data_IF_960775302676
#
_entry.id   IF_960775302676
#
_cell.length_a   1.000
_cell.length_b   1.000
_cell.length_c   1.000
_cell.angle_alpha   90.00
_cell.angle_beta   90.00
_cell.angle_gamma   90.00
#
_symmetry.space_group_name_H-M   'P 1'
#
loop_
_entity.id
_entity.type
_entity.pdbx_description
1 polymer ?
#
# COMPACT_ATOMS: atom_id res chain seq x y z
N UNK A 1 -10.38 -13.49 20.42
CA UNK A 1 -11.28 -12.39 19.65
C UNK A 1 -12.41 -12.42 19.56
N UNK A 2 -13.43 -11.80 19.98
CA UNK A 2 -14.88 -12.02 19.75
C UNK A 2 -15.41 -12.08 18.08
N UNK A 3 -16.37 -13.18 17.92
CA UNK A 3 -16.26 -13.29 16.28
C UNK A 3 -17.67 -12.48 15.89
N UNK A 4 -17.74 -11.69 14.48
CA UNK A 4 -18.56 -11.30 14.63
C UNK A 4 -19.88 -11.85 13.62
N UNK A 5 -21.40 -11.99 14.45
CA UNK A 5 -22.17 -12.73 13.57
C UNK A 5 -22.81 -12.12 12.39
N UNK A 6 -22.78 -10.35 12.79
CA UNK A 6 -23.33 -9.80 11.62
C UNK A 6 -22.27 -9.02 11.31
N UNK A 7 -22.04 -8.27 9.79
CA UNK A 7 -21.71 -7.05 9.31
C UNK A 7 -22.59 -6.25 8.74
N UNK A 8 -22.64 -4.79 9.22
CA UNK A 8 -23.81 -4.18 8.11
C UNK A 8 -23.61 -4.00 6.28
N UNK A 9 -24.53 -4.69 5.60
CA UNK A 9 -24.09 -4.78 4.09
C UNK A 9 -24.84 -3.73 3.71
N UNK A 10 -25.77 -3.37 4.38
CA UNK A 10 -26.70 -2.51 3.60
C UNK A 10 -26.61 -1.15 3.53
N UNK A 11 -26.48 0.29 2.22
CA UNK A 11 -26.79 1.44 2.46
C UNK A 11 -26.97 2.48 3.69
N UNK A 12 -28.08 2.14 3.92
CA UNK A 12 -28.89 2.93 5.06
C UNK A 12 -28.48 2.17 6.68
N UNK A 13 -27.57 0.79 7.09
CA UNK A 13 -27.19 0.37 7.81
C UNK A 13 -25.59 1.18 8.47
N UNK A 14 -24.99 0.79 7.01
CA UNK A 14 -23.58 1.87 7.06
C UNK A 14 -23.67 3.29 7.59
N UNK A 15 -24.78 4.03 6.66
CA UNK A 15 -25.22 5.28 6.92
C UNK A 15 -25.27 5.61 8.41
N UNK A 16 -25.91 4.72 9.07
CA UNK A 16 -26.47 5.58 10.22
C UNK A 16 -25.55 5.66 11.65
N UNK A 17 -24.43 4.36 11.24
CA UNK A 17 -23.02 4.87 11.72
C UNK A 17 -22.31 5.47 12.27
N UNK A 18 -22.43 6.25 10.99
CA UNK A 18 -21.55 7.13 10.72
C UNK A 18 -22.48 8.52 11.08
N UNK A 19 -24.04 8.81 11.23
CA UNK A 19 -24.48 9.51 11.67
C UNK A 19 -24.32 9.61 13.42
N UNK A 20 -23.70 8.66 13.93
CA UNK A 20 -23.58 8.42 15.37
C UNK A 20 -21.77 9.24 15.45
N UNK A 21 -21.29 8.67 14.61
CA UNK A 21 -19.94 9.37 14.50
C UNK A 21 -19.63 10.91 14.59
N UNK A 22 -20.39 11.45 13.73
CA UNK A 22 -20.96 12.66 13.15
C UNK A 22 -21.19 13.56 14.58
N UNK A 23 -22.00 13.03 15.08
CA UNK A 23 -22.80 13.52 16.58
C UNK A 23 -21.46 13.93 17.64
N UNK A 24 -20.50 12.21 17.93
CA UNK A 24 -19.36 12.62 18.22
C UNK A 24 -18.50 13.71 18.38
N UNK A 25 -18.16 13.22 16.87
CA UNK A 25 -17.38 14.59 16.42
C UNK A 25 -17.24 15.84 16.29
N UNK A 26 -18.88 16.57 16.22
CA UNK A 26 -19.44 17.58 16.43
C UNK A 26 -19.34 17.45 18.17
N UNK A 27 -19.72 17.04 18.89
CA UNK A 27 -20.01 17.00 20.90
C UNK A 27 -17.93 17.06 21.13
N UNK A 28 -16.79 16.74 20.19
CA UNK A 28 -15.55 17.07 20.56
C UNK A 28 -15.08 18.23 20.20
N UNK A 29 -15.69 18.86 18.78
CA UNK A 29 -15.51 20.29 18.25
C UNK A 29 -16.64 21.01 19.74
N UNK A 30 -17.64 20.92 19.88
CA UNK A 30 -18.20 21.94 21.11
C UNK A 30 -17.22 22.24 22.10
N UNK A 31 -16.96 20.64 23.07
CA UNK A 31 -15.84 20.42 24.32
C UNK A 31 -14.44 21.35 23.83
N UNK A 32 -14.32 21.39 22.98
CA UNK A 32 -13.09 21.63 22.23
C UNK A 32 -12.67 23.63 22.54
N UNK A 33 -13.80 23.93 21.55
CA UNK A 33 -14.19 25.44 21.85
C UNK A 33 -14.48 25.71 23.26
N UNK A 34 -15.32 25.15 23.96
CA UNK A 34 -15.43 25.12 25.30
C UNK A 34 -14.03 25.70 26.18
N UNK A 35 -13.17 24.39 26.00
CA UNK A 35 -12.05 24.70 26.97
C UNK A 35 -11.21 25.92 26.48
N UNK A 36 -11.09 25.76 25.10
CA UNK A 36 -10.27 27.16 24.47
C UNK A 36 -11.34 28.59 24.83
N UNK A 37 -12.27 28.62 25.07
CA UNK A 37 -12.88 30.03 25.63
C UNK A 37 -12.24 30.40 27.08
N UNK A 38 -11.98 29.48 28.13
CA UNK A 38 -11.67 29.05 29.12
C UNK A 38 -9.98 29.41 29.38
N UNK A 39 -9.30 28.29 28.20
CA UNK A 39 -8.13 28.58 28.21
C UNK A 39 -7.14 28.92 27.28
N UNK A 40 -6.92 30.03 26.37
CA UNK A 40 -6.62 30.11 25.18
C UNK A 40 -5.32 29.27 24.55
N UNK A 41 -4.67 28.80 25.55
CA UNK A 41 -3.62 28.24 25.26
C UNK A 41 -4.02 26.62 24.71
N UNK A 42 -5.18 26.38 24.77
CA UNK A 42 -5.48 25.08 24.49
C UNK A 42 -4.96 24.54 22.94
N UNK A 43 -4.43 23.20 22.86
CA UNK A 43 -3.98 23.16 21.39
C UNK A 43 -4.89 22.37 20.64
N UNK A 44 -4.82 22.06 19.62
CA UNK A 44 -5.79 20.72 18.67
C UNK A 44 -5.52 20.01 19.38
N UNK A 45 -4.49 19.54 19.73
CA UNK A 45 -4.18 17.96 19.84
C UNK A 45 -4.39 16.92 20.30
N UNK A 46 -5.26 17.47 21.58
CA UNK A 46 -6.77 16.73 22.12
C UNK A 46 -7.58 16.39 21.34
N UNK A 47 -8.60 17.41 20.63
CA UNK A 47 -9.47 17.30 19.25
C UNK A 47 -9.29 16.35 18.19
N UNK A 48 -7.94 16.46 18.17
CA UNK A 48 -7.37 15.29 17.19
C UNK A 48 -7.57 14.19 17.43
N UNK A 49 -6.74 13.51 18.64
CA UNK A 49 -6.96 12.52 19.72
C UNK A 49 -8.40 11.92 19.45
N UNK A 50 -9.31 12.51 20.35
CA UNK A 50 -10.97 12.41 20.52
C UNK A 50 -11.44 11.76 19.08
N UNK A 51 -11.43 12.77 18.14
CA UNK A 51 -11.77 12.72 17.10
C UNK A 51 -10.91 11.25 16.21
N UNK A 52 -10.19 11.24 15.89
CA UNK A 52 -9.62 10.19 15.50
C UNK A 52 -9.68 8.16 16.06
N UNK A 53 -9.99 8.76 16.97
CA UNK A 53 -10.76 7.79 18.15
C UNK A 53 -11.76 7.47 17.48
N UNK A 54 -12.91 8.13 17.71
CA UNK A 54 -14.17 7.75 17.48
C UNK A 54 -14.67 7.31 15.40
N UNK A 55 -13.73 8.52 14.97
CA UNK A 55 -13.86 8.35 13.91
C UNK A 55 -13.28 6.39 13.30
N UNK A 56 -11.91 6.17 13.87
CA UNK A 56 -11.55 4.57 13.65
C UNK A 56 -11.99 4.03 14.11
N UNK A 57 -12.74 3.31 15.18
CA UNK A 57 -14.25 2.80 16.33
C UNK A 57 -15.07 2.25 15.03
N UNK A 58 -15.63 3.81 14.38
CA UNK A 58 -16.61 3.81 13.40
C UNK A 58 -16.36 3.12 11.89
N UNK A 59 -15.07 2.96 11.17
CA UNK A 59 -14.38 2.65 10.62
C UNK A 59 -13.97 1.34 10.85
N UNK A 60 -13.47 0.84 11.51
CA UNK A 60 -13.00 -0.67 12.05
C UNK A 60 -14.81 -1.23 11.74
N UNK A 61 -16.24 -0.52 12.73
CA UNK A 61 -16.93 -1.19 13.21
C UNK A 61 -17.84 -1.68 11.45
N UNK A 62 -17.26 -0.78 10.87
CA UNK A 62 -17.51 -0.97 8.91
C UNK A 62 -17.18 -1.91 8.38
N UNK A 63 -16.05 -2.67 8.60
CA UNK A 63 -15.09 -3.32 7.79
C UNK A 63 -14.75 -3.22 6.10
N UNK A 64 -13.90 -4.09 5.64
CA UNK A 64 -13.52 -3.62 4.03
C UNK A 64 -13.51 -2.04 3.73
N UNK A 65 -13.74 -1.46 2.96
CA UNK A 65 -14.14 -0.90 2.02
C UNK A 65 -13.46 0.44 3.10
N UNK A 66 -14.31 1.10 4.54
CA UNK A 66 -14.17 1.62 5.53
C UNK A 66 -12.66 1.86 5.90
N UNK A 67 -12.46 0.48 6.08
CA UNK A 67 -11.23 -0.02 7.29
C UNK A 67 -9.83 0.28 6.09
N UNK A 68 -10.38 -0.22 5.30
CA UNK A 68 -9.15 0.61 4.10
C UNK A 68 -8.87 1.46 3.58
N UNK A 69 -9.88 2.55 3.46
CA UNK A 69 -9.71 3.82 3.48
C UNK A 69 -8.93 4.18 4.43
N UNK A 70 -9.30 3.99 5.72
CA UNK A 70 -8.28 4.39 6.59
C UNK A 70 -6.80 3.70 6.88
N UNK A 71 -6.58 2.61 6.31
CA UNK A 71 -5.21 2.35 6.38
C UNK A 71 -4.50 3.25 5.22
N UNK A 72 -4.82 3.67 4.15
CA UNK A 72 -4.94 4.09 2.97
C UNK A 72 -4.31 5.42 3.32
N UNK A 73 -5.18 6.31 4.34
CA UNK A 73 -5.04 7.32 4.45
C UNK A 73 -3.94 7.40 5.94
N UNK A 74 -3.49 6.22 6.70
CA UNK A 74 -2.58 6.45 7.38
C UNK A 74 -1.13 5.92 6.90
N UNK A 75 -0.98 5.55 5.91
CA UNK A 75 0.27 5.38 4.94
C UNK A 75 0.67 6.54 4.37
N UNK A 76 0.10 7.91 3.94
CA UNK A 76 -0.02 9.21 4.12
C UNK A 76 0.25 10.18 5.11
N UNK A 77 1.54 9.79 5.45
CA UNK A 77 2.15 10.88 6.74
C UNK A 77 2.08 12.00 6.60
N UNK A 78 2.04 12.59 5.04
CA UNK A 78 1.83 14.37 4.92
C UNK A 78 0.61 14.92 5.04
N UNK A 79 -0.75 13.74 4.87
CA UNK A 79 -1.83 14.34 4.60
C UNK A 79 -2.69 14.37 6.15
N UNK A 80 -2.33 13.82 7.34
CA UNK A 80 -3.38 13.38 8.09
C UNK A 80 -2.74 14.43 9.33
N UNK A 81 -3.49 14.38 10.30
CA UNK A 81 -2.43 15.18 11.80
C UNK A 81 -2.08 13.77 12.21
N UNK A 82 -0.94 13.69 12.92
CA UNK A 82 -0.05 12.88 13.53
C UNK A 82 -1.01 11.82 14.48
N UNK A 83 -2.12 12.05 15.10
CA UNK A 83 -2.93 11.44 16.03
C UNK A 83 -3.78 10.77 14.97
N UNK A 84 -4.40 10.87 14.00
CA UNK A 84 -4.77 9.96 13.05
C UNK A 84 -4.28 8.91 12.40
N UNK A 85 -2.81 9.30 11.99
CA UNK A 85 -1.91 8.26 11.35
C UNK A 85 -2.16 6.89 11.86
N UNK A 86 -1.80 7.82 13.64
CA UNK A 86 -1.28 6.65 15.06
C UNK A 86 -2.41 5.61 15.10
N UNK A 87 -3.74 6.19 14.91
CA UNK A 87 -4.63 5.88 15.13
C UNK A 87 -5.24 4.81 14.04
N UNK A 88 -5.54 5.07 12.75
CA UNK A 88 -5.34 4.17 11.99
C UNK A 88 -4.67 3.66 11.22
N UNK A 89 -3.24 3.89 11.63
CA UNK A 89 -2.02 2.38 11.45
C UNK A 89 -2.86 1.51 12.50
N UNK A 90 -3.59 0.93 13.44
CA UNK A 90 -4.18 0.12 14.33
C UNK A 90 -5.17 -0.84 13.20
N UNK A 91 -5.61 -0.33 12.16
CA UNK A 91 -6.03 -1.09 11.49
C UNK A 91 -6.07 -1.86 10.59
N UNK A 92 -4.63 -2.03 10.53
CA UNK A 92 -3.74 -3.11 9.92
C UNK A 92 -4.07 -4.22 10.93
N UNK A 93 -4.63 -4.71 12.14
CA UNK A 93 -4.70 -5.26 12.90
C UNK A 93 -5.86 -5.79 13.50
N UNK A 94 -6.73 -5.21 13.07
CA UNK A 94 -8.39 -5.83 13.27
C UNK A 94 -9.71 -5.96 12.68
N UNK A 95 -9.44 -6.45 12.08
CA UNK A 95 -10.82 -7.60 11.33
C UNK A 95 -11.13 -8.53 11.79
N UNK A 96 -12.17 -8.63 13.06
CA UNK A 96 -12.50 -9.91 13.53
C UNK A 96 -13.29 -10.87 12.27
N UNK A 97 -12.78 -12.00 12.43
CA UNK A 97 -13.37 -13.15 11.40
C UNK A 97 -14.89 -13.19 11.07
N UNK A 98 -15.24 -13.62 9.41
CA UNK A 98 -16.55 -14.02 9.68
C UNK A 98 -16.29 -15.31 10.45
N UNK A 99 -18.21 -15.24 10.97
CA UNK A 99 -18.74 -16.27 11.23
C UNK A 99 -18.53 -17.39 10.44
N UNK A 100 -18.73 -18.88 10.76
CA UNK A 100 -18.43 -20.07 10.17
C UNK A 100 -19.79 -19.53 8.88
N UNK A 101 -20.62 -19.54 9.08
CA UNK A 101 -22.11 -19.83 8.24
C UNK A 101 -22.41 -18.55 7.10
N UNK A 102 -21.44 -17.32 7.31
CA UNK A 102 -21.15 -16.49 6.31
C UNK A 102 -19.87 -16.61 5.44
N UNK A 103 -19.29 -17.73 5.85
CA UNK A 103 -18.12 -18.07 5.11
C UNK A 103 -19.04 -19.35 4.15
N UNK A 104 -19.63 -20.28 4.63
CA UNK A 104 -20.35 -21.34 3.88
C UNK A 104 -21.25 -20.51 2.82
N UNK A 105 -21.99 -19.41 3.22
CA UNK A 105 -22.70 -18.43 2.14
C UNK A 105 -22.10 -17.92 1.14
N UNK A 106 -21.27 -17.89 1.11
CA UNK A 106 -20.34 -17.24 0.18
C UNK A 106 -19.86 -18.01 -0.71
N UNK A 107 -19.51 -19.16 -0.41
CA UNK A 107 -19.33 -20.41 -1.03
C UNK A 107 -20.14 -20.88 -2.11
N UNK A 108 -21.57 -21.07 -1.20
CA UNK A 108 -22.79 -21.70 -2.25
C UNK A 108 -22.89 -20.34 -3.05
N UNK A 109 -23.14 -19.42 -2.69
CA UNK A 109 -23.01 -18.26 -3.82
C UNK A 109 -22.86 -17.90 -5.08
N UNK A 110 -20.95 -18.30 -4.97
CA UNK A 110 -20.17 -18.17 -5.35
C UNK A 110 -19.73 -19.37 -6.85
N UNK A 111 -19.54 -20.39 -5.65
CA UNK A 111 -19.27 -21.95 -6.60
C UNK A 111 -20.57 -22.99 -6.37
N UNK A 112 -21.74 -22.82 -6.01
CA UNK A 112 -22.27 -23.06 -5.83
C UNK A 112 -22.15 -24.83 -5.12
N UNK A 113 -20.82 -24.51 -3.98
CA UNK A 113 -20.52 -26.02 -3.72
C UNK A 113 -20.20 -25.47 -2.13
N UNK A 114 -20.51 -25.79 -0.94
CA UNK A 114 -19.58 -25.65 0.36
C UNK A 114 -18.19 -25.89 0.31
N UNK A 115 -17.87 -25.38 1.24
CA UNK A 115 -16.29 -25.59 1.95
C UNK A 115 -16.28 -27.26 1.72
N UNK A 116 -16.81 -27.87 2.24
CA UNK A 116 -16.68 -29.28 2.52
C UNK A 116 -17.37 -30.05 1.74
N UNK A 117 -17.81 -29.93 0.03
CA UNK A 117 -17.96 -30.90 -0.77
C UNK A 117 -16.71 -30.07 -1.59
N UNK A 118 -15.66 -29.14 -1.94
CA UNK A 118 -15.13 -28.93 -2.28
C UNK A 118 -13.29 -29.12 -2.02
N UNK A 119 -13.41 -28.99 -1.08
CA UNK A 119 -12.11 -29.44 0.10
C UNK A 119 -11.79 -30.97 0.81
N UNK A 120 -10.91 -31.46 0.79
CA UNK A 120 -11.48 -32.82 1.86
C UNK A 120 -10.96 -32.49 3.11
N UNK A 121 -10.18 -31.47 3.66
CA UNK A 121 -10.59 -30.69 4.60
C UNK A 121 -10.39 -28.82 4.63
N UNK A 122 -10.96 -28.62 5.68
CA UNK A 122 -11.14 -26.41 5.11
C UNK A 122 -11.18 -26.49 6.92
N UNK A 123 -10.68 -25.69 7.53
CA UNK A 123 -10.55 -25.19 8.61
C UNK A 123 -11.60 -23.64 9.00
N UNK A 124 -12.42 -23.56 9.58
CA UNK A 124 -13.63 -22.70 9.87
C UNK A 124 -13.08 -21.73 10.32
N UNK A 125 -11.99 -21.66 11.09
CA UNK A 125 -11.19 -20.35 11.37
C UNK A 125 -10.51 -20.13 10.78
N UNK A 126 -10.74 -18.42 10.72
CA UNK A 126 -9.69 -18.05 9.91
C UNK A 126 -8.34 -17.77 10.24
N UNK A 127 -7.02 -18.02 9.47
CA UNK A 127 -5.75 -18.18 9.95
C UNK A 127 -5.13 -16.83 10.04
N UNK A 128 -5.52 -15.83 9.44
CA UNK A 128 -5.28 -14.67 8.60
C UNK A 128 -6.50 -13.86 8.31
N UNK A 129 -6.29 -12.54 8.77
CA UNK A 129 -7.07 -11.80 8.36
C UNK A 129 -6.46 -10.73 7.20
N UNK A 130 -7.19 -10.33 6.32
CA UNK A 130 -6.66 -9.77 4.80
C UNK A 130 -7.41 -8.33 4.86
N UNK A 131 -7.06 -7.94 4.18
CA UNK A 131 -7.34 -6.41 3.86
C UNK A 131 -8.60 -5.97 4.10
N UNK A 132 -9.87 -7.13 2.98
CA UNK A 132 -10.81 -6.80 2.65
C UNK A 132 -11.74 -8.18 2.55
N UNK A 133 -11.23 -8.97 3.79
CA UNK A 133 -11.60 -10.58 3.62
C UNK A 133 -10.48 -11.28 4.46
N UNK A 134 -10.76 -12.35 4.29
CA UNK A 134 -9.42 -13.64 5.54
C UNK A 134 -9.49 -14.92 4.71
N UNK A 135 -8.68 -15.11 5.83
CA UNK A 135 -7.98 -16.68 4.67
C UNK A 135 -8.36 -17.57 5.44
N UNK A 136 -8.39 -18.65 4.67
CA UNK A 136 -8.74 -20.43 5.77
C UNK A 136 -7.36 -21.05 5.10
N UNK A 137 -6.94 -21.58 6.45
CA UNK A 137 -6.58 -23.02 5.85
C UNK A 137 -7.50 -24.17 5.09
N UNK A 138 -6.88 -25.04 3.83
CA UNK A 138 -7.53 -26.00 3.17
C UNK A 138 -6.63 -26.92 2.99
N UNK A 139 -7.13 -28.62 2.35
CA UNK A 139 -6.48 -29.32 1.93
C UNK A 139 -7.15 -29.92 1.10
N UNK A 140 -6.30 -30.27 -0.02
CA UNK A 140 -7.35 -30.75 -1.68
C UNK A 140 -6.19 -31.31 -2.24
N UNK A 141 -6.52 -32.58 -2.23
CA UNK A 141 -5.63 -33.96 -2.96
C UNK A 141 -4.33 -33.85 -2.22
N UNK A 142 -4.50 -34.04 -1.17
CA UNK A 142 -2.72 -34.08 -0.27
C UNK A 142 -2.19 -32.65 -0.27
N UNK A 143 -2.57 -31.70 -0.65
CA UNK A 143 -1.72 -30.35 -0.74
C UNK A 143 -2.77 -29.26 0.25
N UNK A 144 -1.67 -28.93 0.90
CA UNK A 144 -2.22 -27.27 1.93
C UNK A 144 -2.23 -26.43 1.18
N UNK A 145 -3.83 -25.47 1.20
CA UNK A 145 -4.52 -24.55 0.72
C UNK A 145 -4.28 -23.40 1.69
N UNK A 146 -4.50 -22.08 0.83
CA UNK A 146 -4.61 -21.10 1.56
C UNK A 146 -5.76 -20.59 0.49
N UNK A 147 -7.12 -20.32 1.14
CA UNK A 147 -8.29 -20.04 1.05
C UNK A 147 -8.37 -18.64 1.08
N UNK A 148 -8.28 -17.58 0.31
CA UNK A 148 -8.81 -15.89 0.70
C UNK A 148 -10.31 -16.20 0.26
N UNK A 149 -11.07 -15.42 1.30
CA UNK A 149 -12.49 -15.21 1.45
C UNK A 149 -12.81 -13.85 1.62
N UNK A 150 -13.55 -13.10 0.29
CA UNK A 150 -13.76 -11.74 0.22
C UNK A 150 -14.89 -11.45 1.37
N UNK A 151 -14.53 -10.83 2.34
CA UNK A 151 -15.88 -10.25 3.04
C UNK A 151 -17.52 -9.53 2.30
N UNK A 152 -18.63 -10.27 2.40
CA UNK A 152 -19.70 -10.07 1.77
C UNK A 152 -20.15 -8.39 2.39
N UNK A 153 -20.40 -7.86 0.89
CA UNK A 153 -20.55 -6.50 0.64
C UNK A 153 -19.43 -5.46 0.32
N UNK A 154 -18.41 -5.60 0.73
CA UNK A 154 -17.38 -4.96 0.37
C UNK A 154 -17.65 -4.26 -1.11
N UNK A 155 -17.28 -4.66 -2.23
CA UNK A 155 -17.46 -4.40 -3.07
C UNK A 155 -18.80 -3.42 -3.33
N UNK A 156 -19.78 -3.52 -3.00
CA UNK A 156 -21.07 -2.91 -3.09
C UNK A 156 -20.92 -1.74 -1.79
N UNK A 157 -19.70 -1.70 -0.78
CA UNK A 157 -20.07 -0.45 -0.02
C UNK A 157 -18.91 0.74 -0.39
N UNK A 158 -18.20 0.43 -1.28
CA UNK A 158 -17.18 1.24 -1.41
C UNK A 158 -17.30 2.41 -1.87
N UNK A 159 -18.47 2.80 -2.69
CA UNK A 159 -18.65 3.82 -3.16
C UNK A 159 -19.78 4.81 -1.98
N UNK A 160 -20.35 3.98 -1.18
CA UNK A 160 -21.00 5.00 -0.14
C UNK A 160 -20.41 5.27 1.15
N UNK A 161 -19.26 4.38 1.21
CA UNK A 161 -18.53 4.84 2.29
C UNK A 161 -17.77 5.32 2.00
N UNK A 162 -16.87 6.03 0.48
CA UNK A 162 -15.96 7.14 0.41
C UNK A 162 -16.92 7.97 0.56
N UNK A 163 -18.52 8.43 -0.06
CA UNK A 163 -19.03 9.71 0.52
C UNK A 163 -19.43 9.48 1.57
N UNK A 164 -19.34 9.20 2.48
CA UNK A 164 -19.35 9.10 3.94
C UNK A 164 -18.32 9.63 4.52
N UNK A 165 -17.20 9.26 4.60
CA UNK A 165 -16.12 9.60 4.72
C UNK A 165 -15.41 11.18 4.56
N UNK A 166 -16.18 11.56 2.77
CA UNK A 166 -15.69 12.34 2.23
C UNK A 166 -15.50 14.10 3.16
N UNK A 167 -16.68 13.96 3.91
CA UNK A 167 -16.89 14.96 4.42
C UNK A 167 -16.08 15.35 5.46
N UNK A 168 -15.72 14.35 6.37
CA UNK A 168 -14.42 14.16 7.63
C UNK A 168 -13.31 14.37 6.89
N UNK A 169 -12.93 14.07 5.71
CA UNK A 169 -11.57 14.27 5.19
C UNK A 169 -11.21 15.47 4.81
N UNK A 170 -12.30 16.07 3.64
CA UNK A 170 -12.23 17.36 3.86
C UNK A 170 -11.55 18.42 4.87
N UNK A 171 -12.48 18.51 6.11
CA UNK A 171 -12.82 18.95 7.51
C UNK A 171 -10.91 19.08 8.65
N UNK A 172 -10.53 17.41 7.89
CA UNK A 172 -9.14 17.01 8.78
C UNK A 172 -8.08 17.96 7.73
N UNK A 173 -8.05 17.28 6.19
CA UNK A 173 -7.02 17.80 5.26
C UNK A 173 -7.17 19.19 5.50
N UNK A 174 -7.97 20.05 5.48
CA UNK A 174 -8.06 21.08 4.76
C UNK A 174 -8.07 21.88 3.36
N UNK A 175 -8.30 20.85 2.45
CA UNK A 175 -7.76 21.06 1.35
C UNK A 175 -9.48 21.26 0.19
N UNK A 176 -9.12 22.39 -1.03
CA UNK A 176 -10.47 22.48 -1.56
C UNK A 176 -11.19 20.88 -2.49
N UNK A 177 -12.71 21.19 -2.29
CA UNK A 177 -13.39 20.33 -2.75
C UNK A 177 -13.09 19.86 -4.36
N UNK A 178 -12.37 20.14 -5.38
CA UNK A 178 -11.89 20.00 -6.38
C UNK A 178 -10.71 18.87 -5.89
N UNK A 179 -9.73 19.24 -5.73
CA UNK A 179 -8.97 18.40 -5.29
C UNK A 179 -9.00 17.39 -4.80
N UNK A 180 -9.92 17.37 -3.55
CA UNK A 180 -10.45 16.39 -2.58
C UNK A 180 -10.85 14.88 -3.75
N UNK A 181 -11.73 15.69 -4.35
CA UNK A 181 -12.59 14.51 -5.26
C UNK A 181 -11.86 13.75 -6.71
N UNK A 182 -10.42 14.20 -6.84
CA UNK A 182 -9.66 13.85 -7.67
C UNK A 182 -9.11 12.82 -7.16
N UNK A 183 -8.39 12.54 -5.50
CA UNK A 183 -8.07 11.76 -4.63
C UNK A 183 -9.15 10.77 -4.31
N UNK A 184 -10.50 10.80 -4.05
CA UNK A 184 -11.52 10.20 -3.50
C UNK A 184 -11.65 9.78 -4.63
N UNK A 185 -11.56 9.68 -6.33
CA UNK A 185 -11.39 9.00 -7.24
C UNK A 185 -10.71 7.84 -7.78
N UNK A 186 -9.70 8.51 -7.18
CA UNK A 186 -8.75 7.57 -6.66
C UNK A 186 -8.58 6.03 -5.78
N UNK A 187 -8.88 6.83 -4.54
CA UNK A 187 -8.99 5.99 -3.79
C UNK A 187 -10.75 4.71 -4.38
N UNK A 188 -11.47 5.21 -4.51
CA UNK A 188 -12.57 4.71 -5.37
C UNK A 188 -12.07 3.57 -6.06
N UNK A 189 -10.98 4.40 -7.13
CA UNK A 189 -11.16 3.12 -8.14
C UNK A 189 -9.86 2.14 -7.99
N UNK A 190 -8.98 2.53 -6.70
CA UNK A 190 -8.07 1.35 -5.82
C UNK A 190 -8.80 0.32 -5.00
N UNK A 191 -10.05 0.93 -4.39
CA UNK A 191 -10.53 -0.09 -3.66
C UNK A 191 -11.45 -1.09 -4.32
N UNK A 192 -12.33 -1.00 -5.63
CA UNK A 192 -12.93 -1.63 -6.44
C UNK A 192 -11.78 -2.51 -6.82
N UNK A 193 -11.13 -2.15 -7.50
CA UNK A 193 -9.82 -2.98 -7.82
C UNK A 193 -9.57 -4.03 -7.47
N UNK A 194 -9.00 -3.70 -5.94
CA UNK A 194 -9.14 -4.84 -4.66
C UNK A 194 -10.22 -5.75 -4.34
N UNK A 195 -11.65 -5.35 -5.30
CA UNK A 195 -12.54 -5.86 -4.60
C UNK A 195 -12.93 -7.16 -5.94
N UNK A 196 -12.46 -6.86 -7.29
CA UNK A 196 -12.15 -8.19 -8.24
C UNK A 196 -10.99 -8.99 -7.97
N UNK A 197 -11.53 -9.98 -7.29
CA UNK A 197 -10.60 -11.24 -7.23
C UNK A 197 -10.16 -12.25 -8.55
N UNK A 198 -11.07 -12.00 -9.78
CA UNK A 198 -11.03 -12.55 -10.70
C UNK A 198 -9.52 -11.58 -11.71
N UNK A 199 -9.70 -10.16 -11.64
CA UNK A 199 -8.51 -9.46 -11.84
C UNK A 199 -7.10 -9.67 -10.86
N UNK A 200 -7.49 -10.18 -9.73
CA UNK A 200 -6.24 -10.57 -9.00
C UNK A 200 -5.41 -11.43 -9.09
N UNK A 201 -6.60 -12.94 -9.26
CA UNK A 201 -6.15 -14.00 -9.54
C UNK A 201 -5.56 -14.71 -10.97
N UNK A 202 -5.73 -13.49 -11.99
CA UNK A 202 -4.63 -13.47 -13.00
C UNK A 202 -3.94 -13.03 -13.30
N UNK A 203 -3.65 -11.45 -12.45
CA UNK A 203 -2.37 -11.02 -12.39
C UNK A 203 -1.53 -11.50 -11.92
N UNK A 204 -2.34 -12.74 -10.58
CA UNK A 204 -1.30 -13.56 -9.62
C UNK A 204 -0.57 -14.48 -10.77
N UNK A 205 -1.03 -15.28 -11.74
CA UNK A 205 -0.75 -15.89 -12.28
C UNK A 205 0.10 -15.76 -13.43
N UNK A 206 -0.21 -14.73 -14.13
CA UNK A 206 0.66 -13.90 -15.18
C UNK A 206 2.06 -13.45 -14.89
N UNK A 207 2.12 -12.65 -13.66
CA UNK A 207 2.76 -12.27 -12.55
C UNK A 207 4.07 -13.32 -12.13
N UNK A 208 3.42 -14.51 -11.76
CA UNK A 208 4.17 -15.55 -11.29
C UNK A 208 4.70 -16.27 -12.27
N UNK A 209 4.07 -16.77 -13.11
CA UNK A 209 4.84 -17.35 -14.45
C UNK A 209 5.48 -16.27 -15.09
N UNK A 210 5.54 -15.09 -15.48
CA UNK A 210 6.48 -14.29 -15.94
C UNK A 210 8.01 -14.14 -14.77
N UNK A 211 7.55 -14.20 -13.58
CA UNK A 211 9.43 -14.01 -12.90
C UNK A 211 9.66 -15.33 -11.85
N UNK A 212 8.82 -16.49 -12.89
CA UNK A 212 9.46 -17.75 -11.71
C UNK A 212 10.66 -18.23 -12.35
N UNK A 213 11.42 -17.95 -13.32
CA UNK A 213 12.80 -17.55 -13.39
C UNK A 213 13.92 -17.04 -12.76
N UNK A 214 13.39 -16.09 -11.84
CA UNK A 214 14.23 -15.55 -11.01
C UNK A 214 14.70 -15.39 -9.32
N UNK A 215 16.16 -16.22 -9.30
CA UNK A 215 16.36 -16.74 -7.97
C UNK A 215 15.75 -16.75 -6.60
N UNK A 216 15.46 -17.68 -6.29
CA UNK A 216 15.16 -17.24 -4.57
C UNK A 216 13.82 -16.87 -4.45
N UNK A 217 12.76 -16.72 -5.43
CA UNK A 217 11.64 -16.45 -5.33
C UNK A 217 10.41 -17.51 -5.31
N UNK A 218 9.39 -17.58 -4.81
CA UNK A 218 8.44 -18.68 -4.42
C UNK A 218 6.83 -18.36 -4.53
N UNK A 219 6.41 -18.46 -5.44
CA UNK A 219 4.97 -18.40 -5.55
C UNK A 219 3.82 -19.63 -5.13
N UNK A 220 2.61 -19.04 -4.96
CA UNK A 220 1.70 -20.89 -5.04
C UNK A 220 1.36 -20.85 -6.09
N UNK A 221 1.24 -22.25 -6.42
CA UNK A 221 0.56 -22.24 -7.47
C UNK A 221 -1.21 -22.12 -7.20
N UNK A 222 -1.65 -21.17 -8.06
CA UNK A 222 -3.20 -20.82 -8.12
C UNK A 222 -4.47 -21.66 -8.92
N UNK A 223 -4.98 -21.67 -8.39
CA UNK A 223 -6.26 -23.01 -8.67
C UNK A 223 -7.72 -22.06 -9.51
N UNK A 224 -7.66 -21.78 -10.44
CA UNK A 224 -9.01 -21.01 -10.71
C UNK A 224 -9.97 -22.00 -11.08
N UNK A 225 -10.01 -23.20 -10.69
CA UNK A 225 -11.23 -24.18 -10.73
C UNK A 225 -11.27 -24.02 -9.71
N UNK A 226 -11.21 -23.58 -8.04
CA UNK A 226 -11.57 -23.55 -7.14
C UNK A 226 -11.61 -22.08 -6.24
N UNK A 227 -12.17 -20.97 -7.23
CA UNK A 227 -11.67 -19.64 -7.77
C UNK A 227 -13.17 -19.12 -7.76
N UNK A 228 -13.35 -17.91 -7.29
CA UNK A 228 -14.45 -17.30 -8.25
C UNK A 228 -14.18 -15.83 -7.67
N UNK A 229 -15.20 -14.93 -8.56
CA UNK A 229 -15.06 -13.29 -7.98
C UNK A 229 -15.20 -12.67 -6.45
N UNK A 230 -14.78 -14.13 -5.13
CA UNK A 230 -14.72 -13.56 -4.06
C UNK A 230 -13.87 -14.74 -3.13
N UNK A 231 -13.47 -15.86 -4.12
CA UNK A 231 -12.99 -16.96 -3.44
C UNK A 231 -11.56 -16.94 -4.65
N UNK A 232 -10.67 -16.52 -3.47
CA UNK A 232 -8.98 -17.14 -4.45
C UNK A 232 -8.76 -18.34 -3.46
N UNK A 233 -8.29 -19.39 -4.25
CA UNK A 233 -7.35 -20.62 -3.52
C UNK A 233 -6.09 -20.62 -4.64
N UNK A 234 -4.76 -20.99 -3.80
CA UNK A 234 -3.87 -21.10 -4.00
C UNK A 234 -3.27 -22.23 -3.10
N UNK A 235 -2.13 -22.20 -3.62
CA UNK A 235 -1.02 -23.35 -2.41
C UNK A 235 -0.19 -22.88 -1.30
N UNK A 236 -0.58 -23.46 -0.10
CA UNK A 236 -0.27 -22.56 1.58
C UNK A 236 1.72 -22.60 0.94
N UNK A 237 1.82 -20.88 1.12
CA UNK A 237 3.11 -21.07 1.51
C UNK A 237 3.86 -20.90 3.14
N UNK A 238 4.86 -21.62 3.28
CA UNK A 238 4.91 -21.27 4.60
C UNK A 238 6.41 -20.52 5.12
N UNK A 239 6.30 -19.44 5.87
CA UNK A 239 7.79 -18.98 6.13
C UNK A 239 6.95 -18.00 7.47
N UNK A 240 7.62 -17.13 7.64
CA UNK A 240 7.66 -15.88 8.60
C UNK A 240 7.17 -14.51 8.16
N UNK A 241 6.63 -13.77 8.43
CA UNK A 241 6.67 -12.07 7.94
C UNK A 241 7.80 -11.57 8.79
N UNK A 242 8.21 -10.64 8.11
CA UNK A 242 9.67 -9.72 8.11
C UNK A 242 9.86 -9.82 9.63
N UNK A 243 8.71 -9.01 10.86
CA UNK A 243 9.24 -8.93 11.82
C UNK A 243 9.66 -9.75 13.01
N UNK A 244 8.32 -11.46 12.41
CA UNK A 244 8.52 -12.58 13.33
C UNK A 244 10.12 -13.45 12.88
N UNK A 245 10.73 -13.54 11.64
CA UNK A 245 11.55 -13.68 10.61
C UNK A 245 12.83 -12.92 11.38
N UNK A 246 12.91 -11.80 11.71
CA UNK A 246 13.94 -10.81 11.88
C UNK A 246 13.91 -11.53 13.87
N UNK A 247 12.90 -11.68 14.48
CA UNK A 247 13.39 -12.11 15.61
C UNK A 247 13.86 -13.43 15.89
N UNK A 248 14.10 -14.25 14.49
CA UNK A 248 14.37 -15.88 14.54
C UNK A 248 16.17 -15.67 14.64
N UNK A 249 16.51 -14.23 14.91
CA UNK A 249 18.11 -13.77 14.08
C UNK A 249 18.73 -14.60 12.92
N UNK A 250 18.36 -14.20 11.54
CA UNK A 250 19.08 -15.10 10.09
C UNK A 250 19.92 -14.29 10.21
N UNK A 251 20.93 -15.69 9.57
CA UNK A 251 22.34 -14.77 9.23
C UNK A 251 22.28 -13.93 8.22
N UNK A 252 23.46 -13.26 8.09
CA UNK A 252 23.24 -11.82 6.93
C UNK A 252 23.00 -12.45 5.55
N UNK A 253 23.84 -13.94 5.16
CA UNK A 253 23.73 -14.31 3.57
C UNK A 253 22.47 -14.56 3.49
N UNK A 254 21.32 -15.01 4.45
CA UNK A 254 20.06 -15.40 4.05
C UNK A 254 19.35 -14.20 3.84
N UNK A 255 19.73 -13.13 5.39
CA UNK A 255 18.96 -11.90 4.87
C UNK A 255 19.33 -11.33 3.28
N UNK A 256 20.54 -11.16 2.67
CA UNK A 256 21.46 -10.81 1.65
C UNK A 256 20.38 -11.53 0.99
N UNK A 257 20.40 -12.83 0.55
CA UNK A 257 19.75 -13.70 -0.33
C UNK A 257 18.00 -13.12 -0.60
N UNK A 258 17.34 -12.75 0.42
CA UNK A 258 16.10 -12.64 0.61
C UNK A 258 16.01 -10.82 0.09
N UNK A 259 16.56 -10.08 0.13
CA UNK A 259 17.33 -8.59 -0.01
C UNK A 259 17.75 -8.55 -1.94
N UNK A 260 18.47 -9.41 -2.22
CA UNK A 260 18.47 -9.84 -3.52
C UNK A 260 17.04 -10.21 -4.70
N UNK A 261 16.58 -10.81 -3.69
CA UNK A 261 15.38 -11.71 -4.84
C UNK A 261 14.11 -10.69 -4.96
N UNK A 262 14.47 -9.88 -4.13
CA UNK A 262 13.32 -8.72 -3.50
C UNK A 262 13.76 -7.29 -4.53
N UNK A 263 14.60 -7.22 -4.79
CA UNK A 263 15.73 -6.18 -5.44
C UNK A 263 15.18 -6.47 -7.07
N UNK A 264 15.79 -8.11 -7.09
CA UNK A 264 15.34 -8.58 -8.40
C UNK A 264 14.15 -8.97 -9.51
N UNK A 265 13.23 -9.11 -8.33
CA UNK A 265 11.98 -9.13 -8.91
C UNK A 265 11.10 -7.90 -9.02
N UNK A 266 11.80 -6.70 -8.53
CA UNK A 266 10.82 -5.17 -8.91
C UNK A 266 11.88 -4.62 -9.87
N UNK A 267 12.99 -4.75 -9.91
CA UNK A 267 14.08 -4.53 -11.43
C UNK A 267 13.51 -5.46 -12.77
N UNK A 268 13.42 -6.67 -12.26
CA UNK A 268 12.66 -7.07 -13.68
C UNK A 268 11.20 -6.62 -14.34
N UNK A 269 10.35 -6.61 -12.70
CA UNK A 269 9.08 -6.10 -13.04
C UNK A 269 9.04 -4.57 -14.11
N UNK A 270 9.61 -3.57 -13.43
CA UNK A 270 9.57 -1.84 -14.11
C UNK A 270 10.55 -2.02 -15.39
N UNK A 271 11.76 -2.77 -15.00
CA UNK A 271 12.49 -2.66 -16.46
C UNK A 271 12.20 -3.56 -17.48
N UNK A 272 11.89 -4.56 -17.38
CA UNK A 272 11.23 -5.65 -18.38
C UNK A 272 9.44 -5.81 -19.01
N UNK A 273 8.82 -5.89 -17.92
CA UNK A 273 7.39 -5.83 -17.61
C UNK A 273 6.70 -4.87 -18.45
N UNK A 274 7.41 -3.40 -17.87
CA UNK A 274 6.62 -2.40 -17.75
C UNK A 274 5.62 -2.09 -16.60
N UNK A 275 5.52 -3.00 -16.10
CA UNK A 275 4.42 -3.50 -15.13
C UNK A 275 4.74 -3.20 -13.48
N UNK A 276 4.73 -3.58 -12.46
CA UNK A 276 5.03 -3.59 -11.02
C UNK A 276 4.00 -3.54 -10.05
N UNK A 277 4.44 -4.20 -9.19
CA UNK A 277 3.98 -4.63 -7.66
C UNK A 277 3.45 -3.56 -7.12
N UNK A 278 2.69 -2.68 -7.05
CA UNK A 278 2.96 -1.67 -6.59
C UNK A 278 2.53 -1.04 -4.72
N UNK A 279 2.58 -2.40 -4.27
CA UNK A 279 2.37 -2.38 -2.62
C UNK A 279 3.49 -3.57 -2.29
N UNK A 280 4.60 -2.98 -2.14
CA UNK A 280 5.93 -3.26 -1.11
C UNK A 280 5.35 -3.48 0.38
N UNK A 281 4.33 -4.38 0.69
CA UNK A 281 4.07 -4.16 2.21
C UNK A 281 4.59 -5.61 2.80
N UNK A 282 5.31 -5.59 3.81
CA UNK A 282 5.79 -6.73 4.62
C UNK A 282 5.13 -7.95 4.79
N UNK A 283 3.41 -7.39 4.54
CA UNK A 283 2.87 -8.05 4.65
C UNK A 283 1.89 -9.23 3.55
N UNK A 284 2.99 -9.00 2.53
CA UNK A 284 2.71 -9.61 1.31
C UNK A 284 3.56 -10.29 0.88
N UNK A 285 4.72 -10.85 1.61
CA UNK A 285 5.83 -11.47 1.35
C UNK A 285 5.74 -12.70 3.32
N UNK A 286 6.73 -13.64 2.57
CA UNK A 286 7.09 -14.76 3.76
C UNK A 286 8.64 -15.10 3.82
N UNK A 287 9.02 -14.90 4.51
CA UNK A 287 10.42 -14.89 4.32
C UNK A 287 11.01 -16.29 5.12
N UNK A 288 12.13 -17.20 4.34
CA UNK A 288 12.38 -18.67 4.87
C UNK A 288 13.53 -18.67 5.58
N UNK A 289 13.82 -19.60 6.03
CA UNK A 289 15.37 -20.05 6.81
C UNK A 289 16.28 -19.77 5.29
N UNK A 290 16.24 -20.36 4.54
CA UNK A 290 16.73 -21.25 3.32
C UNK A 290 17.18 -19.87 2.30
N UNK A 291 16.81 -18.41 2.67
CA UNK A 291 17.09 -17.46 1.59
C UNK A 291 15.97 -17.65 1.05
N UNK A 292 15.14 -17.86 1.22
CA UNK A 292 14.18 -17.59 -0.37
C UNK A 292 13.02 -16.63 0.17
N UNK A 293 12.04 -16.20 -0.39
CA UNK A 293 10.75 -15.66 -0.06
C UNK A 293 9.79 -15.88 -0.92
N UNK A 294 8.85 -16.20 -0.35
CA UNK A 294 7.23 -16.70 -0.41
C UNK A 294 6.70 -15.09 -1.22
N UNK A 295 6.11 -14.67 -2.21
CA UNK A 295 5.21 -14.02 -2.62
C UNK A 295 3.84 -13.98 -3.29
N UNK A 296 2.38 -13.75 -2.78
CA UNK A 296 1.20 -14.46 -2.61
C UNK A 296 0.18 -13.75 -3.10
N UNK A 297 0.35 -12.18 -2.92
CA UNK A 297 -0.50 -10.66 -3.35
C UNK A 297 -0.18 -10.26 -4.16
N UNK A 298 -0.90 -9.96 -5.57
CA UNK A 298 -0.76 -9.20 -6.73
C UNK A 298 -2.05 -8.05 -7.01
N UNK A 299 -2.93 -8.04 -6.12
CA UNK A 299 -3.73 -7.22 -6.12
C UNK A 299 -3.33 -5.77 -6.53
N UNK A 300 -2.20 -5.72 -6.51
CA UNK A 300 -1.69 -4.10 -6.62
C UNK A 300 -0.68 -4.34 -8.04
N UNK A 301 -1.06 -4.54 -9.13
CA UNK A 301 -0.24 -4.35 -10.02
C UNK A 301 -0.49 -2.77 -11.29
N UNK A 302 0.45 -1.82 -11.62
CA UNK A 302 0.62 -0.92 -12.05
C UNK A 302 1.45 -0.98 -13.59
N UNK A 303 0.61 -0.73 -14.71
CA UNK A 303 0.71 -0.14 -15.92
C UNK A 303 2.11 0.72 -15.92
N UNK A 304 3.10 1.23 -16.52
CA UNK A 304 4.19 2.02 -16.58
C UNK A 304 4.64 2.69 -17.93
N UNK A 305 3.30 3.90 -18.23
CA UNK A 305 3.41 4.23 -19.41
C UNK A 305 4.80 4.48 -20.06
N UNK A 306 4.71 3.88 -21.22
CA UNK A 306 6.17 4.24 -22.05
C UNK A 306 7.08 5.45 -22.22
N UNK A 307 6.46 6.27 -22.14
CA UNK A 307 6.55 7.98 -21.98
C UNK A 307 7.26 8.09 -21.02
N UNK A 308 6.30 7.97 -19.46
CA UNK A 308 6.46 7.98 -17.90
C UNK A 308 7.91 6.99 -17.84
N UNK A 309 8.08 5.78 -18.40
CA UNK A 309 9.10 5.36 -18.27
C UNK A 309 10.48 5.69 -18.89
N UNK A 310 10.34 6.60 -19.88
CA UNK A 310 11.76 7.28 -20.38
C UNK A 310 12.23 8.28 -19.59
N UNK A 311 11.08 8.82 -19.03
CA UNK A 311 11.55 10.27 -18.64
C UNK A 311 12.08 9.86 -17.25
N UNK A 312 11.29 8.94 -16.78
CA UNK A 312 11.50 9.26 -15.15
C UNK A 312 12.52 8.12 -14.89
N UNK A 313 13.11 7.46 -15.96
CA UNK A 313 14.53 6.18 -15.63
C UNK A 313 15.41 6.83 -16.24
N UNK A 314 15.30 8.42 -17.31
CA UNK A 314 16.55 9.19 -17.45
C UNK A 314 17.05 10.06 -16.34
N UNK A 315 16.29 10.25 -15.21
CA UNK A 315 16.74 10.14 -13.97
C UNK A 315 17.98 9.89 -13.23
N UNK A 316 18.12 8.96 -13.19
CA UNK A 316 19.26 7.96 -12.78
C UNK A 316 20.77 8.99 -13.70
N UNK A 317 20.50 8.73 -14.77
CA UNK A 317 21.19 9.38 -15.38
C UNK A 317 22.20 10.77 -15.17
N UNK A 318 23.47 10.63 -14.32
CA UNK A 318 23.40 12.58 -14.04
C UNK A 318 23.57 13.02 -15.53
N UNK A 319 24.61 12.58 -16.02
CA UNK A 319 25.24 13.31 -17.91
C UNK A 319 24.31 14.08 -18.14
N UNK A 320 22.63 12.98 -18.49
CA UNK A 320 21.57 13.61 -19.41
C UNK A 320 21.53 15.27 -17.89
N UNK A 321 21.12 15.10 -16.99
CA UNK A 321 20.90 16.08 -16.01
C UNK A 321 21.38 17.21 -16.31
N UNK A 322 22.75 17.17 -16.68
CA UNK A 322 23.48 18.16 -16.96
C UNK A 322 23.32 19.07 -17.84
N UNK A 323 22.75 18.79 -18.93
CA UNK A 323 22.25 19.55 -20.14
C UNK A 323 20.94 19.97 -19.80
N UNK A 324 21.36 21.21 -19.33
CA UNK A 324 19.59 22.33 -19.18
C UNK A 324 18.84 22.24 -20.03
N UNK A 325 19.04 22.06 -21.31
CA UNK A 325 17.57 22.25 -21.95
C UNK A 325 16.99 20.30 -22.05
N UNK A 326 17.40 19.29 -21.93
CA UNK A 326 17.01 18.03 -21.59
C UNK A 326 16.62 17.76 -20.32
N UNK A 327 16.95 18.26 -18.96
CA UNK A 327 16.86 18.64 -17.32
C UNK A 327 15.33 18.81 -17.52
N UNK A 328 15.00 20.08 -18.44
CA UNK A 328 14.17 21.04 -18.92
C UNK A 328 13.02 20.36 -19.09
N UNK A 329 13.04 19.47 -19.83
CA UNK A 329 11.97 19.11 -20.80
C UNK A 329 11.71 17.61 -19.76
N UNK A 330 12.29 17.11 -19.89
CA UNK A 330 12.35 16.11 -18.37
C UNK A 330 11.29 16.17 -17.33
N UNK A 331 11.95 17.16 -17.07
CA UNK A 331 10.92 17.63 -15.31
C UNK A 331 9.24 18.16 -15.96
N UNK A 332 9.59 19.37 -16.88
CA UNK A 332 8.14 19.09 -17.09
C UNK A 332 7.16 18.17 -17.76
N UNK A 333 7.98 16.88 -18.74
CA UNK A 333 7.01 15.99 -18.95
C UNK A 333 6.54 14.99 -17.74
N UNK A 334 7.73 15.07 -16.66
CA UNK A 334 6.81 14.53 -15.72
C UNK A 334 6.52 15.58 -14.71
N UNK A 335 5.52 17.11 -14.75
CA UNK A 335 4.82 17.30 -14.28
C UNK A 335 5.77 18.02 -13.00
N UNK A 336 7.23 18.27 -12.99
CA UNK A 336 8.16 18.43 -11.68
C UNK A 336 7.98 20.08 -11.72
N UNK A 337 7.73 20.42 -12.81
CA UNK A 337 7.82 22.17 -13.15
C UNK A 337 7.06 22.08 -14.74
N UNK A 338 6.37 23.16 -13.94
CA UNK A 338 5.21 24.13 -15.23
C UNK A 338 5.29 25.13 -16.22
N UNK A 339 4.61 24.92 -17.48
CA UNK A 339 4.78 26.12 -17.94
C UNK A 339 4.51 27.82 -17.49
N UNK A 340 3.40 27.90 -16.51
CA UNK A 340 2.95 28.94 -16.08
C UNK A 340 3.99 29.36 -14.49
N UNK A 341 5.01 28.23 -14.17
CA UNK A 341 5.93 28.97 -13.19
C UNK A 341 6.78 30.02 -13.62
N UNK A 342 7.12 31.02 -12.67
CA UNK A 342 8.19 31.80 -12.71
C UNK A 342 9.12 31.59 -12.81
N UNK A 343 10.64 32.00 -13.70
CA UNK A 343 11.52 31.65 -13.53
C UNK A 343 12.59 31.19 -11.97
N UNK A 344 11.89 32.07 -10.73
CA UNK A 344 12.39 31.79 -9.51
C UNK A 344 11.54 30.41 -9.29
N UNK A 345 10.66 30.13 -9.58
CA UNK A 345 10.01 28.57 -8.70
C UNK A 345 10.56 27.42 -9.98
N UNK A 346 10.77 27.72 -11.13
CA UNK A 346 11.61 26.98 -11.92
C UNK A 346 12.88 26.25 -11.09
N UNK A 347 13.46 27.55 -10.92
CA UNK A 347 15.28 27.12 -10.53
C UNK A 347 14.69 26.25 -8.98
N UNK A 348 13.91 27.11 -8.33
CA UNK A 348 13.57 26.21 -6.64
C UNK A 348 13.47 24.89 -6.52
N UNK A 349 12.09 24.68 -7.16
CA UNK A 349 11.57 23.64 -7.77
C UNK A 349 12.47 22.23 -8.44
N UNK A 350 13.35 22.71 -9.42
CA UNK A 350 14.35 22.40 -9.88
C UNK A 350 15.98 21.66 -9.07
N UNK A 351 16.07 22.59 -8.09
CA UNK A 351 16.63 22.23 -7.10
C UNK A 351 16.37 21.37 -6.20
N UNK A 352 15.27 21.38 -5.80
CA UNK A 352 14.51 20.68 -5.04
C UNK A 352 14.46 18.94 -5.27
N UNK A 353 13.90 19.17 -6.47
CA UNK A 353 13.71 17.58 -7.26
C UNK A 353 15.11 17.23 -7.27
N UNK A 354 16.23 17.85 -7.83
CA UNK A 354 17.56 17.39 -8.63
C UNK A 354 18.23 16.34 -7.02
N UNK A 355 18.04 17.35 -5.64
CA UNK A 355 18.53 16.73 -4.60
C UNK A 355 17.77 15.33 -4.11
N UNK A 356 16.55 15.15 -4.32
CA UNK A 356 15.63 14.35 -4.08
C UNK A 356 16.00 13.18 -4.71
N UNK A 357 16.38 13.25 -6.29
CA UNK A 357 16.81 12.83 -7.15
C UNK A 357 17.77 11.91 -6.79
N UNK A 358 19.23 12.58 -6.47
CA UNK A 358 20.05 12.63 -6.08
C UNK A 358 20.06 11.31 -4.81
N UNK A 359 19.37 11.77 -3.83
CA UNK A 359 19.20 11.03 -2.83
C UNK A 359 18.79 9.46 -3.01
N UNK A 360 17.25 9.69 -3.73
CA UNK A 360 16.61 8.25 -3.47
C UNK A 360 16.93 7.33 -5.45
N UNK A 361 18.05 7.90 -5.97
CA UNK A 361 18.75 7.29 -6.96
C UNK A 361 20.26 6.56 -6.61
N UNK A 362 20.64 7.10 -5.28
CA UNK A 362 22.10 6.30 -4.82
C UNK A 362 21.93 5.20 -5.40
N UNK A 363 21.23 4.18 -4.28
CA UNK A 363 21.56 2.73 -5.35
C UNK A 363 21.49 2.15 -6.58
N UNK A 364 20.40 2.72 -7.45
CA UNK A 364 21.03 2.67 -8.88
C UNK A 364 22.54 2.66 -10.27
N UNK A 365 22.96 4.02 -9.07
CA UNK A 365 24.36 4.69 -8.79
C UNK A 365 25.60 3.75 -9.30
N UNK A 366 25.54 2.94 -8.01
CA UNK A 366 26.51 1.72 -7.32
C UNK A 366 26.19 0.30 -8.17
N UNK A 367 27.45 -0.17 -8.21
CA UNK A 367 27.43 -1.80 -8.43
C UNK A 367 26.58 -2.79 -7.58
N UNK A 368 26.70 -1.99 -5.93
CA UNK A 368 26.11 -2.64 -4.76
C UNK A 368 25.81 -1.94 -3.84
N UNK A 369 24.92 -1.92 -3.13
CA UNK A 369 24.27 -1.11 -2.14
C UNK A 369 23.75 -1.71 -0.55
N UNK A 370 24.41 -1.35 0.45
CA UNK A 370 24.69 -1.39 1.67
C UNK A 370 22.67 -0.41 2.06
N UNK A 371 22.26 -1.46 2.43
CA UNK A 371 20.77 -0.74 2.83
C UNK A 371 20.65 -1.22 3.92
N UNK A 372 22.02 -1.27 5.24
CA UNK A 372 21.81 -1.53 6.76
C UNK A 372 22.53 0.01 6.71
N UNK A 373 23.08 1.03 5.76
CA UNK A 373 23.48 1.74 6.46
C UNK A 373 22.53 3.17 6.25
N UNK A 374 22.83 3.17 7.86
CA UNK A 374 21.58 4.29 8.70
C UNK A 374 21.64 5.63 8.44
N UNK A 375 23.14 5.98 8.06
CA UNK A 375 23.55 7.19 7.75
C UNK A 375 22.28 7.81 6.47
N UNK A 376 22.39 7.09 5.44
CA UNK A 376 21.83 6.90 4.33
C UNK A 376 20.08 7.34 4.37
N UNK A 377 19.56 6.21 5.16
CA UNK A 377 17.96 6.74 5.59
C UNK A 377 17.72 7.76 6.09
N UNK A 378 18.55 8.41 7.34
CA UNK A 378 18.51 9.53 8.03
C UNK A 378 18.85 10.65 6.82
N UNK A 379 19.59 10.70 6.09
CA UNK A 379 20.11 11.78 5.21
C UNK A 379 18.48 12.04 4.32
N UNK A 380 17.73 10.74 3.70
CA UNK A 380 16.31 10.78 3.09
C UNK A 380 15.46 11.73 4.32
N UNK A 381 15.03 11.11 5.74
CA UNK A 381 14.42 11.48 6.01
C UNK A 381 14.66 12.97 6.53
N UNK A 382 15.62 13.16 6.88
CA UNK A 382 15.88 14.85 7.52
C UNK A 382 15.81 15.47 5.99
N UNK A 383 15.69 15.28 4.84
CA UNK A 383 15.68 15.97 3.56
C UNK A 383 13.98 15.97 3.51
N UNK A 384 13.54 14.71 3.55
CA UNK A 384 12.17 15.13 4.22
C UNK A 384 11.25 15.64 4.71
N UNK A 385 11.72 15.79 5.66
CA UNK A 385 10.86 16.55 7.28
C UNK A 385 11.07 18.09 6.26
N UNK A 386 12.65 18.44 6.24
CA UNK A 386 12.70 19.94 5.56
C UNK A 386 12.19 20.44 4.47
N UNK A 387 11.66 19.32 3.71
CA UNK A 387 10.47 19.82 2.85
C UNK A 387 9.35 19.73 3.22
N UNK A 388 9.23 19.02 3.67
CA UNK A 388 7.38 19.13 4.69
C UNK A 388 7.56 20.76 5.65
N UNK A 389 8.58 20.93 5.78
CA UNK A 389 8.72 22.59 7.10
C UNK A 389 8.48 23.62 5.94
N UNK A 390 9.08 23.28 4.51
CA UNK A 390 9.44 24.49 3.17
C UNK A 390 8.08 25.24 3.60
N UNK A 391 7.92 27.09 3.76
CA UNK A 391 6.84 27.01 3.61
C UNK A 391 6.57 27.59 1.85
N UNK A 392 7.44 27.61 0.96
CA UNK A 392 7.12 27.22 -0.36
C UNK A 392 6.48 26.32 -0.86
N UNK A 393 6.89 24.97 -0.52
CA UNK A 393 6.68 23.59 -0.30
C UNK A 393 4.69 23.96 0.36
N UNK A 394 4.60 24.30 1.29
CA UNK A 394 3.21 24.23 2.02
C UNK A 394 2.20 25.38 1.09
N UNK A 395 2.34 26.10 0.77
CA UNK A 395 2.12 27.22 0.06
C UNK A 395 1.58 27.25 -1.39
N UNK A 396 2.77 25.64 -1.88
CA UNK A 396 2.18 25.87 -3.40
C UNK A 396 0.87 25.71 -3.98
N UNK A 397 0.34 25.88 -4.66
CA UNK A 397 -0.92 25.86 -4.91
C UNK A 397 -1.52 24.52 -6.09
N UNK A 398 0.20 24.45 -6.53
CA UNK A 398 0.23 23.41 -8.46
C UNK A 398 0.70 22.39 -7.55
N UNK A 399 0.09 21.06 -8.10
CA UNK A 399 0.61 19.52 -7.48
C UNK A 399 1.69 19.50 -8.49
N UNK A 400 2.69 18.40 -7.96
CA UNK A 400 4.01 18.20 -9.15
C UNK A 400 4.24 16.97 -8.96
N UNK A 401 4.49 16.83 -9.76
CA UNK A 401 4.83 15.38 -9.71
C UNK A 401 3.83 14.01 -10.75
N UNK A 402 3.96 13.77 -11.30
CA UNK A 402 2.92 12.60 -12.51
C UNK A 402 2.81 11.98 -11.54
N UNK A 403 1.19 11.49 -11.33
CA UNK A 403 0.46 10.91 -11.11
C UNK A 403 1.08 9.08 -11.06
N UNK A 404 1.90 8.65 -12.32
CA UNK A 404 2.56 7.46 -11.89
C UNK A 404 3.93 7.23 -11.27
N UNK A 405 4.61 8.41 -10.95
CA UNK A 405 5.96 8.71 -9.95
C UNK A 405 5.63 8.64 -8.73
N UNK A 406 4.03 8.86 -8.26
CA UNK A 406 3.60 8.59 -7.00
C UNK A 406 3.48 7.51 -6.65
N UNK A 407 2.90 6.16 -7.80
CA UNK A 407 3.20 4.51 -7.39
C UNK A 407 4.40 3.83 -7.45
N UNK A 408 5.28 4.69 -8.50
CA UNK A 408 6.95 4.26 -8.28
C UNK A 408 7.47 4.76 -7.23
N UNK A 409 7.65 5.87 -6.91
CA UNK A 409 8.56 6.67 -5.41
C UNK A 409 7.66 5.73 -4.16
N UNK A 410 6.68 5.13 -4.29
CA UNK A 410 6.25 4.67 -3.13
C UNK A 410 6.96 3.37 -3.08
N UNK A 411 6.61 2.58 -4.75
CA UNK A 411 7.23 1.06 -4.75
C UNK A 411 8.50 1.16 -4.41
N UNK A 412 9.22 2.18 -4.74
CA UNK A 412 10.96 2.09 -4.26
C UNK A 412 10.88 2.66 -2.55
N UNK A 413 10.32 2.79 -1.82
CA UNK A 413 10.39 3.04 -0.20
C UNK A 413 10.22 2.25 0.30
N UNK A 414 9.30 1.42 -0.13
CA UNK A 414 8.56 0.47 0.71
C UNK A 414 9.70 -0.89 0.65
N UNK A 415 10.04 -0.93 -0.53
CA UNK A 415 11.20 -1.83 -1.23
C UNK A 415 12.66 -1.58 0.07
N UNK A 416 12.44 -0.48 0.09
CA UNK A 416 13.63 0.04 0.65
C UNK A 416 14.11 0.11 2.28
N UNK A 417 12.78 0.09 2.57
CA UNK A 417 12.41 -0.02 4.20
C UNK A 417 12.31 -1.83 4.43
N UNK A 418 11.88 -2.58 3.57
CA UNK A 418 12.40 -4.15 3.77
C UNK A 418 13.41 -4.22 3.80
N UNK A 419 14.63 -3.65 2.42
CA UNK A 419 15.46 -3.47 2.24
C UNK A 419 16.67 -3.44 3.81
N UNK A 420 16.07 -2.38 4.29
CA UNK A 420 16.53 -1.84 5.36
C UNK A 420 16.46 -2.29 6.67
N UNK A 421 15.49 -3.08 6.97
CA UNK A 421 14.98 -3.83 8.31
C UNK A 421 15.91 -5.15 8.11
N UNK A 422 16.07 -5.75 7.10
CA UNK A 422 16.58 -6.69 6.34
C UNK A 422 18.14 -6.46 7.11
N UNK A 423 19.01 -5.37 6.52
CA UNK A 423 20.04 -4.75 6.89
C UNK A 423 20.39 -5.14 5.28
N UNK A 424 19.88 -5.43 4.10
CA UNK A 424 20.72 -6.60 2.95
C UNK A 424 21.57 -5.76 2.11
N UNK A 425 22.51 -6.31 2.07
CA UNK A 425 23.47 -6.04 1.38
C UNK A 425 23.70 -6.85 -0.10
N UNK A 426 23.43 -6.28 -1.30
CA UNK A 426 22.59 -6.61 -2.05
C UNK A 426 23.72 -5.72 -3.73
N UNK A 427 23.55 -6.81 -4.63
CA UNK A 427 24.49 -6.48 -5.82
C UNK A 427 23.26 -5.39 -6.84
N UNK A 428 23.30 -4.07 -6.88
CA UNK A 428 22.23 -2.99 -7.79
C UNK A 428 22.58 -2.73 -9.56
N UNK A 429 24.02 -3.33 -9.38
CA UNK A 429 24.11 -3.16 -10.76
C UNK A 429 23.04 -3.28 -12.09
N UNK A 430 23.17 -2.34 -12.62
CA UNK A 430 22.02 -2.66 -14.07
C UNK A 430 22.24 -3.78 -15.01
N UNK A 431 23.31 -3.79 -14.96
CA UNK A 431 23.41 -5.11 -16.07
C UNK A 431 22.95 -6.63 -15.11
N UNK A 432 22.85 -6.84 -14.08
CA UNK A 432 21.90 -7.83 -13.70
C UNK A 432 20.60 -7.56 -14.19
N UNK A 433 19.93 -6.76 -14.36
CA UNK A 433 18.90 -6.93 -14.83
C UNK A 433 18.28 -7.57 -16.16
N UNK A 434 19.57 -7.37 -17.35
CA UNK A 434 19.93 -8.69 -18.47
C UNK A 434 20.40 -9.65 -18.23
N UNK A 435 20.41 -10.20 -17.01
CA UNK A 435 20.77 -11.75 -16.29
C UNK A 435 19.56 -12.02 -16.35
N UNK A 436 18.47 -11.50 -15.32
CA UNK A 436 17.02 -12.03 -15.23
C UNK A 436 16.32 -12.14 -16.55
N UNK A 437 16.71 -11.51 -17.76
CA UNK A 437 16.04 -11.18 -18.64
C UNK A 437 16.00 -12.66 -19.55
N UNK A 438 17.14 -13.22 -19.39
CA UNK A 438 17.60 -14.88 -20.09
C UNK A 438 17.09 -16.10 -19.07
#
# INVERSE_FOLDING_TARGET
MKEQSNIPTSKVERAGRFVTTGLKVGTNYIKHYTRKLIDPSTTKESLHQDNAADIYDTLSSLKGSALKVAQMLSMDKGMLPKAYTEKFAMSQYSAPPLSGPLVVNTFVKTLGKTPAQLYDSFDMKASNAASIGQVHKAVKNGKELAVKIQYPGVANSVKSDLRIVKPFAIRIVGMNEVDMDKYFEEIESKLLEETDYKLELRRSMDLSDACAHIPNLVFPTYYPEWSSDRIITMDWLHGAHLKEFLQTNPSQEVRNSIGQALWDFYQFQVHTLKQVHADPHPGNFLMRPDGTIGIFDFGCVKEIPGDFYTNYFCLIDKEILKDEQRRHEIYTNLEMIHPTDTPKEIEFFSGLFQHMIDLLTLPFTLPAFDFGNEAYFNEIYAYMDELYNMKEIRESKVARGSRHSLYINRTYFGLYSILSDLKANIITDPARIAQLQR
#
